data_IF_788664048890
#
_entry.id   IF_788664048890
#
_cell.length_a   1.000
_cell.length_b   1.000
_cell.length_c   1.000
_cell.angle_alpha   90.00
_cell.angle_beta   90.00
_cell.angle_gamma   90.00
#
_symmetry.space_group_name_H-M   'P 1'
#
loop_
_entity.id
_entity.type
_entity.pdbx_description
1 polymer ?
#
# COMPACT_ATOMS: atom_id res chain seq x y z
N UNK A 1 -48.44 -13.72 43.48
CA UNK A 1 -47.62 -12.52 43.64
C UNK A 1 -46.42 -12.58 42.37
N UNK A 2 -46.49 -12.13 41.27
CA UNK A 2 -45.67 -12.32 40.24
C UNK A 2 -45.81 -10.76 40.00
N UNK A 3 -44.60 -9.71 40.07
CA UNK A 3 -44.42 -8.57 39.62
C UNK A 3 -43.75 -8.23 38.18
N UNK A 4 -44.25 -8.14 37.88
CA UNK A 4 -43.64 -7.81 35.89
C UNK A 4 -43.21 -7.10 36.12
N UNK A 5 -41.64 -6.50 35.61
CA UNK A 5 -40.87 -5.49 35.54
C UNK A 5 -41.17 -5.06 33.52
N UNK A 6 -41.89 -4.06 33.39
CA UNK A 6 -42.11 -3.58 31.90
C UNK A 6 -41.39 -2.90 31.70
N UNK A 7 -39.39 -3.09 31.52
CA UNK A 7 -38.75 -2.43 30.90
C UNK A 7 -38.99 -1.70 29.38
N UNK A 8 -39.73 -0.56 29.18
CA UNK A 8 -39.81 0.15 27.51
C UNK A 8 -38.39 0.74 27.02
N UNK A 9 -37.74 -0.26 26.40
CA UNK A 9 -36.51 -0.19 25.60
C UNK A 9 -36.85 1.25 24.72
N UNK A 10 -36.10 2.49 25.05
CA UNK A 10 -36.47 3.34 24.36
C UNK A 10 -35.65 2.94 22.95
N UNK A 11 -36.03 3.26 21.65
CA UNK A 11 -35.31 3.53 20.46
C UNK A 11 -34.23 4.66 20.86
N UNK A 12 -33.14 4.21 20.83
CA UNK A 12 -31.74 5.30 20.52
C UNK A 12 -32.33 6.47 18.82
N UNK A 13 -32.49 6.98 19.31
CA UNK A 13 -32.54 8.57 18.01
C UNK A 13 -31.32 8.25 17.36
N UNK A 14 -31.19 8.16 15.71
CA UNK A 14 -30.34 8.39 15.13
C UNK A 14 -29.53 9.97 15.01
N UNK A 15 -28.34 9.40 15.81
CA UNK A 15 -27.72 11.15 16.25
C UNK A 15 -27.85 11.19 14.04
N UNK A 16 -28.04 13.05 14.09
CA UNK A 16 -27.82 13.23 13.03
C UNK A 16 -25.95 13.83 13.26
N UNK A 17 -25.40 13.73 11.77
CA UNK A 17 -24.42 13.87 11.94
C UNK A 17 -23.79 15.09 11.80
N UNK A 18 -22.60 15.81 13.09
CA UNK A 18 -22.31 16.51 12.87
C UNK A 18 -21.47 17.62 11.75
N UNK A 19 -21.85 18.92 12.05
CA UNK A 19 -21.14 19.84 10.33
C UNK A 19 -19.64 19.39 10.17
N UNK A 20 -19.08 18.55 10.76
CA UNK A 20 -17.97 18.58 10.66
C UNK A 20 -17.43 16.61 10.20
N UNK A 21 -18.08 16.20 10.19
CA UNK A 21 -18.19 15.02 9.90
C UNK A 21 -19.31 14.97 8.04
N UNK A 22 -20.11 15.78 7.87
CA UNK A 22 -20.82 16.14 6.88
C UNK A 22 -19.82 17.06 5.69
N UNK A 23 -19.00 17.79 6.05
CA UNK A 23 -17.80 18.36 5.69
C UNK A 23 -16.71 17.57 5.34
N UNK A 24 -16.03 16.40 5.80
CA UNK A 24 -15.12 15.65 5.52
C UNK A 24 -15.68 14.35 4.72
N UNK A 25 -17.17 14.06 4.63
CA UNK A 25 -17.97 13.23 4.03
C UNK A 25 -17.73 13.70 2.53
N UNK A 26 -18.49 15.10 2.17
CA UNK A 26 -18.17 16.04 1.38
C UNK A 26 -17.04 15.87 0.49
N UNK A 27 -15.45 16.04 1.22
CA UNK A 27 -14.36 16.43 0.98
C UNK A 27 -14.18 15.20 0.11
N UNK A 28 -14.42 14.08 0.82
CA UNK A 28 -13.72 12.56 0.37
C UNK A 28 -14.89 11.63 -0.34
N UNK A 29 -15.68 12.51 -1.08
CA UNK A 29 -17.06 12.04 -1.80
C UNK A 29 -16.53 11.28 -3.08
N UNK A 30 -15.24 12.57 -4.20
CA UNK A 30 -15.15 11.84 -4.92
C UNK A 30 -13.43 11.65 -4.81
N UNK A 31 -12.68 10.77 -5.39
CA UNK A 31 -11.35 11.04 -5.74
C UNK A 31 -10.55 12.11 -6.24
N UNK A 32 -9.46 13.06 -5.35
CA UNK A 32 -8.67 13.69 -5.66
C UNK A 32 -7.93 13.38 -6.88
N UNK A 33 -7.96 12.91 -7.71
CA UNK A 33 -6.76 12.19 -8.87
C UNK A 33 -5.76 13.40 -9.27
N UNK A 34 -6.31 14.44 -9.65
CA UNK A 34 -5.52 15.54 -9.87
C UNK A 34 -4.79 16.25 -9.13
N UNK A 35 -5.06 15.76 -7.70
CA UNK A 35 -4.14 16.23 -6.52
C UNK A 35 -2.59 15.68 -6.48
N UNK A 36 -1.64 16.70 -6.29
CA UNK A 36 -0.15 16.25 -6.58
C UNK A 36 0.41 15.77 -4.94
N UNK A 37 0.99 14.65 -4.44
CA UNK A 37 2.17 14.65 -3.47
C UNK A 37 2.96 15.68 -3.50
N UNK A 38 3.56 16.68 -2.92
CA UNK A 38 4.72 17.10 -2.46
C UNK A 38 5.70 16.61 -3.11
N UNK A 39 6.02 15.62 -2.35
CA UNK A 39 7.15 14.54 -2.52
C UNK A 39 7.14 13.59 -4.10
N UNK A 40 6.24 14.08 -4.78
CA UNK A 40 6.45 14.16 -6.28
C UNK A 40 6.79 15.11 -6.89
N UNK A 41 6.97 16.11 -6.51
CA UNK A 41 7.41 17.27 -7.25
C UNK A 41 9.05 17.10 -7.44
N UNK A 42 9.22 16.91 -8.53
CA UNK A 42 11.03 17.49 -9.22
C UNK A 42 11.88 18.55 -8.09
N UNK A 43 10.71 19.29 -7.84
CA UNK A 43 11.59 20.89 -6.68
C UNK A 43 11.20 20.57 -5.77
N UNK A 44 10.70 19.13 -5.32
CA UNK A 44 10.64 19.40 -3.47
C UNK A 44 11.76 18.83 -3.10
N UNK A 45 11.74 19.94 -1.91
CA UNK A 45 12.93 19.71 -1.00
C UNK A 45 13.87 18.56 -0.42
N UNK A 46 14.76 18.44 -0.74
CA UNK A 46 15.62 16.94 -1.18
C UNK A 46 15.64 16.44 0.73
N UNK A 47 15.71 17.02 1.75
CA UNK A 47 15.94 16.85 2.68
C UNK A 47 15.11 16.52 3.91
N UNK A 48 13.85 16.82 3.15
CA UNK A 48 12.25 16.66 3.90
C UNK A 48 11.98 15.12 3.05
N UNK A 49 12.66 14.90 1.56
CA UNK A 49 12.12 13.90 0.98
C UNK A 49 12.59 13.03 1.65
N UNK A 50 13.96 13.21 1.91
CA UNK A 50 15.22 11.98 2.57
C UNK A 50 14.51 11.25 4.04
N UNK A 51 14.19 12.52 4.67
CA UNK A 51 13.28 12.02 5.87
C UNK A 51 12.01 11.69 5.76
N UNK A 52 11.73 11.78 4.77
CA UNK A 52 9.81 11.02 4.24
C UNK A 52 10.20 9.86 4.36
N UNK A 53 11.29 9.04 3.46
CA UNK A 53 11.88 7.90 3.20
C UNK A 53 12.03 7.38 4.42
N UNK A 54 12.86 8.01 5.16
CA UNK A 54 13.25 7.47 6.29
C UNK A 54 12.25 6.90 7.73
N UNK A 55 11.32 7.77 7.41
CA UNK A 55 10.30 7.65 8.40
C UNK A 55 8.90 6.78 8.20
N UNK A 56 9.23 6.78 6.59
CA UNK A 56 8.31 5.62 5.75
C UNK A 56 8.48 4.14 6.50
N UNK A 57 9.31 3.82 7.09
CA UNK A 57 9.76 2.97 7.63
C UNK A 57 9.00 2.36 8.85
N UNK A 58 8.61 3.48 9.44
CA UNK A 58 8.09 3.46 10.72
C UNK A 58 6.94 3.35 10.60
N UNK A 59 6.26 4.24 9.73
CA UNK A 59 4.25 4.24 9.24
C UNK A 59 4.46 2.42 8.88
N UNK A 60 5.10 2.01 8.18
CA UNK A 60 4.59 1.04 6.93
C UNK A 60 4.82 -0.24 7.70
N UNK A 61 5.50 -0.13 8.79
CA UNK A 61 5.80 -1.14 9.70
C UNK A 61 4.25 -1.31 10.71
N UNK A 62 3.76 -0.53 11.03
CA UNK A 62 2.85 -0.70 12.35
C UNK A 62 1.60 -0.41 11.15
N UNK A 63 1.21 0.87 10.50
CA UNK A 63 -0.12 0.98 9.51
C UNK A 63 -0.32 0.34 8.37
N UNK A 64 0.86 -0.14 7.48
CA UNK A 64 0.33 -0.98 6.37
C UNK A 64 -0.23 -1.99 6.34
N UNK A 65 -0.34 -2.96 7.15
CA UNK A 65 -0.80 -4.39 7.54
C UNK A 65 -0.39 -5.20 6.92
N UNK A 66 1.09 -4.83 5.94
CA UNK A 66 1.96 -6.16 5.67
C UNK A 66 1.96 -7.13 6.32
N UNK A 67 2.48 -7.01 7.74
CA UNK A 67 2.59 -8.54 8.33
C UNK A 67 1.59 -9.61 8.62
N UNK A 68 0.18 -8.55 8.26
CA UNK A 68 -0.84 -9.55 7.88
C UNK A 68 -0.47 -10.12 6.63
N UNK A 69 -0.40 -9.68 5.88
CA UNK A 69 -0.55 -9.62 4.23
C UNK A 69 0.77 -11.21 3.93
N UNK A 70 1.70 -10.84 4.45
CA UNK A 70 2.66 -11.33 4.51
C UNK A 70 2.79 -12.81 4.87
N UNK A 71 1.91 -12.90 6.27
CA UNK A 71 1.89 -14.59 6.61
C UNK A 71 0.71 -14.87 5.93
N UNK A 72 -0.44 -14.42 5.17
CA UNK A 72 -1.63 -14.78 4.72
C UNK A 72 -1.38 -15.33 3.32
N UNK A 73 -0.22 -14.39 2.95
CA UNK A 73 -0.43 -14.63 1.34
C UNK A 73 1.29 -14.87 0.72
N UNK A 74 2.41 -14.56 1.72
CA UNK A 74 3.64 -14.87 0.50
C UNK A 74 4.45 -15.67 1.33
N UNK A 75 3.83 -16.03 2.70
CA UNK A 75 4.47 -17.14 3.33
C UNK A 75 3.80 -18.39 3.07
N UNK A 76 2.80 -18.48 2.57
CA UNK A 76 1.89 -19.78 1.49
C UNK A 76 2.47 -20.16 0.37
N UNK A 77 3.28 -19.52 0.06
CA UNK A 77 3.93 -19.75 -1.32
C UNK A 77 5.20 -20.35 -1.33
N UNK A 78 5.73 -20.39 -0.04
CA UNK A 78 7.50 -20.53 0.43
C UNK A 78 6.70 -21.99 0.44
N UNK A 79 7.94 -23.17 -0.38
CA UNK A 79 7.93 -24.51 -0.28
C UNK A 79 9.77 -24.98 0.53
N UNK A 80 9.54 -25.42 1.58
CA UNK A 80 10.51 -25.73 2.29
C UNK A 80 11.96 -26.20 1.29
N UNK A 81 11.95 -27.30 -0.01
CA UNK A 81 12.39 -28.10 -0.75
C UNK A 81 12.42 -27.21 -1.46
N UNK A 82 12.50 -26.24 -2.35
CA UNK A 82 12.50 -25.30 -3.20
C UNK A 82 13.29 -24.24 -3.19
N UNK A 83 13.81 -23.66 -4.10
CA UNK A 83 14.88 -22.42 -4.33
C UNK A 83 13.98 -21.01 -3.94
N UNK A 84 15.09 -20.16 -3.05
CA UNK A 84 14.12 -19.06 -2.50
C UNK A 84 13.27 -17.98 -2.97
N UNK A 85 12.01 -17.97 -2.95
CA UNK A 85 11.18 -17.35 -3.42
C UNK A 85 11.23 -16.04 -3.70
N UNK A 86 11.24 -15.69 -5.15
CA UNK A 86 11.16 -14.50 -5.64
C UNK A 86 10.27 -13.34 -5.44
N UNK A 87 10.19 -12.46 -4.76
CA UNK A 87 9.31 -10.96 -4.81
C UNK A 87 9.61 -9.69 -5.88
N UNK A 88 8.75 -9.36 -6.82
CA UNK A 88 9.10 -7.63 -7.14
C UNK A 88 7.98 -7.14 -6.28
N UNK A 89 8.51 -5.95 -6.28
CA UNK A 89 8.34 -4.94 -5.03
C UNK A 89 8.22 -4.04 -6.07
N UNK A 90 7.14 -2.92 -6.73
CA UNK A 90 6.80 -2.42 -7.88
C UNK A 90 6.33 -0.92 -6.62
N UNK A 91 7.27 0.22 -6.91
CA UNK A 91 7.28 1.47 -6.61
C UNK A 91 7.89 0.80 -5.66
N UNK A 92 8.78 0.57 -5.26
CA UNK A 92 9.18 0.44 -3.46
C UNK A 92 10.11 1.53 -3.28
N UNK A 93 10.07 2.94 -3.45
CA UNK A 93 10.14 3.78 -2.55
C UNK A 93 11.78 4.16 -1.85
N UNK A 94 11.67 4.44 -0.68
CA UNK A 94 13.04 4.04 -0.16
C UNK A 94 13.27 2.98 0.32
N UNK A 95 12.42 1.39 -0.16
CA UNK A 95 13.12 0.15 0.53
C UNK A 95 12.62 -0.22 1.27
N UNK A 96 11.67 0.26 2.09
CA UNK A 96 11.44 -0.12 3.41
C UNK A 96 10.57 -1.53 3.99
N UNK A 97 9.98 -1.31 2.66
CA UNK A 97 8.47 -2.68 2.36
C UNK A 97 9.63 -4.77 2.30
N UNK A 98 10.60 -3.77 1.33
CA UNK A 98 11.31 -4.84 0.79
C UNK A 98 12.13 -5.22 1.53
N UNK A 99 13.35 -4.61 2.78
CA UNK A 99 14.05 -4.78 3.82
C UNK A 99 12.89 -5.29 4.85
N UNK A 100 11.84 -5.12 5.01
CA UNK A 100 10.69 -5.86 6.14
C UNK A 100 10.74 -7.35 5.56
N UNK A 101 9.89 -7.28 5.07
CA UNK A 101 9.73 -8.35 4.07
C UNK A 101 11.26 -9.27 4.10
N UNK A 102 11.84 -9.37 3.82
CA UNK A 102 13.27 -10.43 3.58
C UNK A 102 13.41 -10.49 5.06
N UNK A 103 13.64 -9.76 5.72
CA UNK A 103 13.83 -9.76 7.35
C UNK A 103 12.69 -10.83 7.90
N UNK A 104 11.28 -10.45 8.02
CA UNK A 104 10.48 -11.53 8.45
C UNK A 104 10.57 -13.06 7.86
N UNK A 105 11.02 -13.03 6.56
CA UNK A 105 10.94 -14.32 5.97
C UNK A 105 12.50 -15.40 6.52
N UNK A 106 13.94 -14.35 6.49
CA UNK A 106 14.66 -14.87 7.11
C UNK A 106 14.21 -15.10 8.85
N UNK A 107 13.93 -14.82 9.64
CA UNK A 107 13.45 -14.93 10.92
C UNK A 107 12.43 -16.24 10.82
N UNK A 108 11.65 -16.79 9.75
CA UNK A 108 10.65 -17.97 9.75
C UNK A 108 11.48 -18.88 8.80
N UNK A 109 12.84 -19.06 8.84
CA UNK A 109 13.85 -19.84 8.32
C UNK A 109 13.13 -19.91 6.72
N UNK A 110 12.92 -18.73 6.21
CA UNK A 110 12.24 -19.10 4.97
C UNK A 110 12.61 -18.11 4.08
N UNK A 111 13.91 -18.02 3.82
CA UNK A 111 14.66 -16.46 2.79
C UNK A 111 13.88 -15.87 1.62
N UNK A 112 13.82 -14.74 1.41
CA UNK A 112 13.24 -14.43 0.30
C UNK A 112 14.50 -13.56 -0.63
N UNK A 113 14.08 -13.73 -1.92
CA UNK A 113 14.78 -12.37 -2.90
C UNK A 113 13.76 -11.58 -3.33
N UNK A 114 14.46 -10.28 -3.25
CA UNK A 114 12.95 -9.36 -3.38
C UNK A 114 14.28 -8.54 -4.09
N UNK A 115 13.58 -8.07 -5.17
CA UNK A 115 13.78 -6.84 -6.20
C UNK A 115 12.57 -5.20 -6.02
N UNK A 116 13.60 -4.53 -5.33
CA UNK A 116 12.19 -3.66 -5.30
C UNK A 116 12.77 -2.75 -6.86
N UNK A 117 11.92 -2.06 -6.98
CA UNK A 117 11.83 -1.12 -8.40
C UNK A 117 11.09 -0.05 -7.93
N UNK A 118 11.84 1.06 -8.77
CA UNK A 118 10.64 2.38 -8.72
C UNK A 118 11.36 2.81 -9.78
N UNK A 119 10.69 3.67 -10.45
CA UNK A 119 10.98 4.69 -11.55
C UNK A 119 11.17 6.20 -11.24
N UNK A 120 11.29 6.65 -9.99
CA UNK A 120 12.13 7.63 -9.66
C UNK A 120 13.02 7.96 -9.38
N UNK A 121 14.21 8.18 -9.74
CA UNK A 121 15.66 7.86 -9.32
C UNK A 121 16.07 8.76 -7.90
N UNK A 122 15.12 9.57 -7.62
CA UNK A 122 15.38 9.70 -5.83
C UNK A 122 15.33 8.43 -5.06
N UNK A 123 14.30 8.12 -5.37
CA UNK A 123 13.77 7.45 -4.55
C UNK A 123 14.36 5.41 -4.92
N UNK A 124 14.92 5.22 -5.79
CA UNK A 124 15.82 4.36 -6.74
C UNK A 124 17.26 4.70 -6.02
N UNK A 125 18.05 5.85 -5.79
CA UNK A 125 18.93 6.00 -5.37
C UNK A 125 19.11 6.00 -3.85
N UNK A 126 17.93 6.62 -3.05
CA UNK A 126 17.75 6.02 -1.75
C UNK A 126 17.80 5.52 -1.10
N UNK A 127 16.67 4.01 -2.48
CA UNK A 127 17.05 2.44 -1.34
C UNK A 127 18.74 2.08 -2.18
N UNK A 128 19.14 2.00 -2.92
CA UNK A 128 20.41 1.59 -3.46
C UNK A 128 21.41 1.87 -2.27
N UNK A 129 20.89 2.98 -1.58
CA UNK A 129 22.30 3.28 -0.07
C UNK A 129 21.90 3.07 0.93
N UNK A 130 20.62 2.41 0.93
CA UNK A 130 20.61 1.47 2.28
C UNK A 130 21.96 0.73 2.68
N UNK A 131 22.15 0.49 4.00
CA UNK A 131 23.12 -0.96 4.27
C UNK A 131 22.25 -1.96 3.70
N UNK A 132 23.09 -2.83 3.30
CA UNK A 132 22.96 -4.12 2.45
C UNK A 132 21.84 -5.31 3.35
N UNK A 133 20.56 -5.47 2.67
CA UNK A 133 20.20 -6.30 3.17
C UNK A 133 20.15 -7.76 2.64
N UNK A 134 20.32 -8.82 3.23
CA UNK A 134 20.54 -10.25 2.42
C UNK A 134 19.65 -10.46 1.66
N UNK A 135 19.61 -10.84 0.60
CA UNK A 135 18.50 -10.95 -0.54
C UNK A 135 17.32 -10.34 -0.74
N UNK A 136 18.20 -8.68 -0.57
CA UNK A 136 16.87 -7.36 -1.39
C UNK A 136 18.14 -6.43 -2.22
N UNK A 137 17.71 -6.49 -3.59
CA UNK A 137 18.41 -5.74 -4.26
C UNK A 137 17.33 -4.53 -5.06
N UNK A 138 18.17 -3.34 -4.86
CA UNK A 138 16.95 -2.23 -5.73
C UNK A 138 17.56 -1.65 -7.09
N UNK A 139 16.83 -1.54 -8.15
CA UNK A 139 16.84 -1.06 -9.23
C UNK A 139 15.94 0.11 -10.20
N UNK A 140 16.25 1.17 -10.50
CA UNK A 140 15.37 2.23 -11.42
C UNK A 140 15.10 1.29 -12.42
N UNK A 141 13.82 1.29 -12.79
CA UNK A 141 13.15 0.61 -13.94
C UNK A 141 11.93 0.80 -13.27
N UNK A 142 11.24 1.28 -14.83
CA UNK A 142 9.57 0.75 -14.54
C UNK A 142 9.09 -0.67 -14.78
N UNK A 143 7.98 -1.26 -14.54
CA UNK A 143 7.36 -2.74 -14.27
C UNK A 143 7.37 -3.41 -15.92
N UNK A 144 6.82 -2.46 -17.23
CA UNK A 144 7.06 -2.50 -18.38
C UNK A 144 8.67 -2.93 -18.84
N UNK A 145 9.87 -2.45 -18.09
CA UNK A 145 11.24 -2.64 -18.69
C UNK A 145 11.01 -4.04 -18.16
N UNK A 146 11.21 -4.87 -17.26
CA UNK A 146 11.10 -5.90 -16.46
C UNK A 146 10.13 -7.30 -17.94
N UNK A 147 9.00 -6.56 -17.95
CA UNK A 147 8.37 -7.31 -19.00
C UNK A 147 9.20 -7.08 -20.35
N UNK A 148 9.83 -6.61 -21.05
CA UNK A 148 10.41 -6.43 -22.17
C UNK A 148 11.43 -7.33 -21.74
N UNK A 149 12.18 -7.55 -20.37
CA UNK A 149 13.14 -8.37 -20.67
C UNK A 149 12.62 -9.98 -20.18
N UNK A 150 11.78 -9.85 -20.23
CA UNK A 150 11.05 -11.61 -19.84
C UNK A 150 11.53 -12.22 -18.03
N UNK A 151 11.44 -11.10 -17.67
CA UNK A 151 11.88 -11.28 -16.02
C UNK A 151 10.35 -12.48 -15.51
N UNK A 152 10.40 -12.71 -14.44
CA UNK A 152 9.34 -13.56 -13.93
C UNK A 152 9.28 -14.02 -11.88
N UNK A 153 8.65 -13.66 -11.30
CA UNK A 153 8.75 -13.33 -10.24
C UNK A 153 7.30 -14.24 -9.76
N UNK A 154 8.02 -15.40 -8.44
CA UNK A 154 6.95 -15.78 -7.32
C UNK A 154 5.73 -15.40 -7.23
N UNK A 155 5.95 -13.99 -6.88
CA UNK A 155 4.99 -12.77 -6.50
C UNK A 155 5.01 -11.53 -6.96
N UNK A 156 4.82 -10.65 -7.52
CA UNK A 156 4.58 -9.16 -7.61
C UNK A 156 3.95 -8.51 -6.45
N UNK A 157 4.24 -7.61 -5.89
CA UNK A 157 3.73 -6.83 -4.98
C UNK A 157 4.01 -5.38 -5.64
N UNK A 158 2.88 -4.45 -4.06
CA UNK A 158 3.47 -3.07 -4.56
C UNK A 158 2.64 -2.14 -3.45
N UNK A 159 3.11 -1.26 -2.40
CA UNK A 159 2.46 -0.71 -1.33
C UNK A 159 2.35 0.73 -1.20
N UNK A 160 1.09 1.45 -1.52
CA UNK A 160 0.36 2.61 -1.60
C UNK A 160 0.60 3.39 -3.07
N UNK A 161 0.63 2.83 -4.20
CA UNK A 161 1.44 2.81 -5.68
C UNK A 161 -0.54 3.28 -6.00
N UNK A 162 -1.23 2.11 -6.02
CA UNK A 162 -1.99 2.47 -6.75
C UNK A 162 -3.38 4.09 -6.90
N UNK A 163 -2.86 4.98 -6.10
CA UNK A 163 -3.45 6.22 -5.65
C UNK A 163 -3.14 7.03 -6.91
N UNK A 164 -1.77 7.03 -7.10
CA UNK A 164 -0.89 7.50 -7.59
C UNK A 164 -1.12 7.74 -9.13
N UNK A 165 -1.51 6.60 -9.84
CA UNK A 165 -1.85 6.26 -10.91
C UNK A 165 -3.11 6.53 -11.61
N UNK A 166 -3.24 7.37 -13.06
CA UNK A 166 -4.55 7.66 -13.53
C UNK A 166 -5.00 6.09 -14.05
N UNK A 167 -6.04 5.82 -14.94
CA UNK A 167 -6.52 5.17 -15.02
C UNK A 167 -5.48 4.20 -16.31
N UNK A 168 -5.01 4.65 -17.06
CA UNK A 168 -4.33 3.66 -18.29
C UNK A 168 -2.71 3.51 -17.70
N UNK A 169 -2.18 4.18 -16.80
CA UNK A 169 -1.13 3.81 -16.15
C UNK A 169 -1.83 2.31 -15.17
N UNK A 170 -2.43 2.83 -14.29
CA UNK A 170 -3.29 1.42 -13.40
C UNK A 170 -3.29 0.48 -14.19
N UNK A 171 -4.07 0.25 -15.94
CA UNK A 171 -4.41 -1.05 -16.60
C UNK A 171 -2.92 -1.37 -16.63
N UNK A 172 -1.95 -0.44 -16.91
CA UNK A 172 -0.87 -1.19 -17.38
C UNK A 172 0.22 -1.96 -16.47
N UNK A 173 0.48 -1.45 -15.02
CA UNK A 173 0.77 -1.90 -13.74
C UNK A 173 0.13 -3.45 -14.00
N UNK A 174 -1.18 -3.20 -13.58
CA UNK A 174 -1.90 -4.56 -13.82
C UNK A 174 -1.80 -5.64 -14.81
N UNK A 175 -1.58 -5.10 -16.06
CA UNK A 175 -0.84 -5.79 -17.22
C UNK A 175 0.43 -6.52 -17.06
N UNK A 176 1.06 -5.53 -16.56
CA UNK A 176 2.79 -6.15 -16.58
C UNK A 176 2.85 -7.34 -15.27
N UNK A 177 2.48 -7.09 -14.46
CA UNK A 177 2.13 -7.64 -12.45
C UNK A 177 1.41 -8.92 -13.09
N UNK A 178 0.03 -9.23 -14.13
CA UNK A 178 -0.07 -10.62 -14.66
C UNK A 178 1.53 -10.91 -15.60
N UNK A 179 1.51 -10.47 -16.47
CA UNK A 179 2.82 -10.99 -16.96
C UNK A 179 4.27 -11.62 -15.92
N UNK A 180 4.70 -11.06 -15.03
CA UNK A 180 5.39 -11.02 -14.39
C UNK A 180 5.50 -11.66 -13.12
N UNK A 181 4.00 -11.83 -12.58
CA UNK A 181 3.69 -12.95 -11.24
C UNK A 181 3.73 -14.31 -12.27
N UNK A 182 4.23 -15.23 -11.42
CA UNK A 182 3.73 -16.80 -11.49
C UNK A 182 2.94 -17.44 -11.01
N UNK A 183 2.60 -17.00 -9.41
CA UNK A 183 1.87 -17.23 -9.24
C UNK A 183 0.33 -15.74 -8.63
N UNK A 184 1.14 -15.07 -8.48
CA UNK A 184 0.21 -13.77 -7.20
C UNK A 184 0.63 -12.80 -7.65
N UNK A 185 -0.36 -11.23 -7.74
CA UNK A 185 0.13 -10.07 -7.49
C UNK A 185 -0.89 -9.91 -6.33
N UNK A 186 -0.36 -8.82 -5.92
CA UNK A 186 -0.72 -8.34 -4.79
C UNK A 186 -0.46 -6.57 -4.54
N UNK A 187 -1.65 -6.01 -4.50
CA UNK A 187 -1.24 -4.45 -4.84
C UNK A 187 -2.02 -4.19 -3.19
N UNK A 188 -1.22 -3.05 -2.17
CA UNK A 188 -1.71 -3.06 -1.56
C UNK A 188 -2.34 -1.45 -1.05
N UNK A 189 -3.44 -0.96 -0.69
CA UNK A 189 -3.10 0.58 -0.79
C UNK A 189 -4.24 1.08 0.06
N UNK A 190 -4.86 2.00 0.56
CA UNK A 190 -5.29 2.85 1.24
C UNK A 190 -6.56 3.21 0.88
N UNK A 191 -7.49 3.17 1.99
CA UNK A 191 -8.98 3.51 1.41
C UNK A 191 -9.42 4.95 1.61
N UNK A 192 -10.07 5.37 0.84
CA UNK A 192 -10.77 6.06 0.50
C UNK A 192 -11.77 6.41 1.83
N UNK A 193 -11.40 6.84 3.27
CA UNK A 193 -12.76 7.08 4.23
C UNK A 193 -12.31 8.40 5.16
N UNK A 194 -13.55 8.90 5.57
CA UNK A 194 -13.72 9.69 6.36
C UNK A 194 -12.69 9.31 7.95
N UNK A 195 -12.75 8.32 8.42
CA UNK A 195 -12.20 7.95 9.58
C UNK A 195 -11.06 7.59 9.28
N UNK A 196 -10.33 6.83 8.05
CA UNK A 196 -8.79 6.71 7.78
C UNK A 196 -8.23 8.42 7.57
N UNK A 197 -8.81 9.39 7.33
CA UNK A 197 -8.63 10.67 7.25
C UNK A 197 -7.68 11.48 8.40
N UNK A 198 -9.13 11.38 9.53
CA UNK A 198 -9.32 12.06 10.69
C UNK A 198 -8.34 11.15 11.51
N UNK A 199 -8.13 10.01 11.82
CA UNK A 199 -7.20 9.46 12.25
C UNK A 199 -5.50 9.70 11.88
N UNK A 200 -5.07 9.53 10.56
CA UNK A 200 -3.90 9.56 10.08
C UNK A 200 -4.15 11.34 10.18
N UNK A 201 -4.72 12.62 10.31
CA UNK A 201 -4.74 13.54 10.70
C UNK A 201 -3.94 13.52 12.12
N UNK A 202 -4.45 13.32 13.11
CA UNK A 202 -3.93 13.21 14.41
C UNK A 202 -2.68 12.19 14.89
N UNK A 203 -2.19 10.19 13.94
CA UNK A 203 -1.41 10.01 13.67
C UNK A 203 -0.23 10.23 13.33
N UNK A 204 -0.19 11.31 12.39
CA UNK A 204 0.61 11.91 11.50
C UNK A 204 1.76 13.62 12.17
N UNK A 205 0.97 13.56 13.31
CA UNK A 205 1.18 14.88 14.29
C UNK A 205 2.75 14.64 14.68
N UNK A 206 3.87 13.39 14.51
CA UNK A 206 4.86 12.99 15.42
C UNK A 206 5.48 13.66 14.18
N UNK A 207 5.59 12.91 12.86
CA UNK A 207 6.13 13.25 11.55
C UNK A 207 6.40 14.40 11.63
N UNK A 208 7.83 14.63 11.80
CA UNK A 208 7.72 16.59 11.86
C UNK A 208 8.98 16.70 10.35
N UNK A 209 9.51 17.65 9.61
CA UNK A 209 10.22 17.95 9.17
C UNK A 209 10.44 16.74 7.78
N UNK A 210 8.93 16.84 7.06
CA UNK A 210 8.90 15.17 6.06
C UNK A 210 7.80 15.50 5.71
N UNK A 211 6.86 15.46 4.40
CA UNK A 211 6.47 15.55 3.87
C UNK A 211 5.17 14.33 4.31
N UNK A 212 5.16 13.40 5.00
CA UNK A 212 4.43 12.37 5.54
C UNK A 212 2.81 13.06 5.78
N UNK A 213 2.49 13.68 6.66
CA UNK A 213 1.87 14.50 7.33
C UNK A 213 0.66 15.47 6.00
N UNK A 214 0.98 15.99 5.09
CA UNK A 214 0.38 16.46 3.85
C UNK A 214 0.44 15.61 2.91
N UNK A 215 1.11 14.81 2.31
CA UNK A 215 0.89 13.53 1.22
C UNK A 215 0.41 12.47 1.57
N UNK A 216 0.27 11.85 2.79
CA UNK A 216 -0.57 10.88 3.71
C UNK A 216 -1.91 11.41 3.48
N UNK A 217 -2.41 12.82 3.85
CA UNK A 217 -3.72 13.01 3.43
C UNK A 217 -4.30 13.24 1.97
N UNK A 218 -3.31 13.60 1.21
CA UNK A 218 -3.57 14.23 -0.17
C UNK A 218 -3.64 12.15 -0.64
N UNK A 219 -2.71 11.45 0.17
CA UNK A 219 -2.93 9.96 -0.65
C UNK A 219 -4.24 9.14 -0.41
N UNK A 220 -4.81 9.67 0.87
CA UNK A 220 -5.94 9.19 1.42
C UNK A 220 -7.23 9.53 0.51
N UNK A 221 -7.12 10.85 0.38
CA UNK A 221 -7.97 11.96 -0.57
C UNK A 221 -7.90 11.46 -1.96
N UNK A 222 -6.66 10.80 -2.82
CA UNK A 222 -6.53 10.07 -3.56
C UNK A 222 -7.19 8.30 -4.40
N UNK A 223 -7.03 7.93 -2.82
CA UNK A 223 -7.09 6.64 -3.10
C UNK A 223 -8.86 6.03 -3.37
N UNK A 224 -8.38 4.98 -3.55
CA UNK A 224 -10.00 4.22 -4.32
C UNK A 224 -10.97 3.77 -2.51
N UNK A 225 -11.84 3.69 -3.13
CA UNK A 225 -12.57 2.82 -2.31
C UNK A 225 -13.36 1.31 -2.98
N UNK A 226 -13.29 0.08 -2.01
CA UNK A 226 -13.41 -0.77 -2.61
C UNK A 226 -14.12 -1.46 -4.05
N UNK A 227 -14.86 -0.66 -3.81
CA UNK A 227 -16.16 -0.68 -4.98
C UNK A 227 -15.68 -0.12 -6.36
N UNK A 228 -14.80 1.20 -6.60
CA UNK A 228 -14.06 1.93 -7.19
C UNK A 228 -13.05 1.09 -7.76
N UNK A 229 -11.93 0.63 -7.03
CA UNK A 229 -11.20 0.03 -7.64
C UNK A 229 -11.37 -1.86 -8.06
N UNK A 230 -12.49 -1.92 -7.79
CA UNK A 230 -13.08 -3.19 -8.12
C UNK A 230 -13.45 -2.87 -9.55
N UNK A 231 -14.40 -1.69 -9.70
CA UNK A 231 -14.61 -1.85 -11.35
C UNK A 231 -13.70 -0.83 -11.90
N UNK A 232 -12.54 -0.62 -11.38
CA UNK A 232 -11.40 -0.22 -12.49
C UNK A 232 -10.33 -1.21 -12.81
N UNK A 233 -10.40 -2.67 -12.07
CA UNK A 233 -9.86 -3.56 -12.22
C UNK A 233 -10.02 -4.70 -13.13
N UNK A 234 -9.30 -5.29 -13.83
CA UNK A 234 -9.52 -6.16 -14.68
C UNK A 234 -10.07 -7.53 -14.98
N UNK A 235 -10.88 -8.29 -15.39
CA UNK A 235 -11.58 -9.84 -15.20
C UNK A 235 -9.81 -10.63 -14.62
N UNK A 236 -10.58 -11.66 -13.33
CA UNK A 236 -9.14 -12.27 -12.75
C UNK A 236 -8.47 -11.08 -11.31
N UNK A 237 -8.90 -10.77 -11.08
CA UNK A 237 -8.70 -9.56 -10.20
C UNK A 237 -9.87 -9.44 -8.95
N UNK A 238 -9.70 -9.22 -7.75
CA UNK A 238 -9.99 -9.11 -6.81
C UNK A 238 -10.00 -8.23 -5.64
N UNK A 239 -10.91 -7.43 -4.75
CA UNK A 239 -10.39 -6.54 -3.85
C UNK A 239 -10.85 -6.92 -2.64
N UNK A 240 -10.07 -6.90 -1.55
CA UNK A 240 -10.62 -7.12 -0.76
C UNK A 240 -9.45 -6.15 0.64
N UNK A 241 -10.95 -5.83 1.68
CA UNK A 241 -9.98 -5.05 2.74
C UNK A 241 -9.14 -6.20 3.64
N UNK A 242 -7.95 -5.18 3.78
CA UNK A 242 -6.31 -5.73 4.64
C UNK A 242 -6.97 -5.39 6.27
N UNK A 243 -6.85 -4.12 6.02
CA UNK A 243 -7.06 -3.56 7.37
C UNK A 243 -8.65 -2.34 7.31
N UNK A 244 -8.49 -2.09 8.22
CA UNK A 244 -9.67 -0.40 8.55
C UNK A 244 -9.64 0.46 7.61
N UNK A 245 -8.23 0.41 7.07
CA UNK A 245 -7.93 1.88 6.86
C UNK A 245 -7.17 1.39 5.49
N UNK A 246 -6.77 -0.13 5.33
CA UNK A 246 -5.81 -0.49 3.57
C UNK A 246 -7.27 -1.67 3.11
N UNK A 247 -7.12 -1.47 1.53
CA UNK A 247 -7.71 -2.72 0.66
C UNK A 247 -6.29 -3.42 -0.28
N UNK A 248 -6.55 -4.51 -0.33
CA UNK A 248 -5.51 -5.03 -1.22
C UNK A 248 -6.19 -5.72 -2.92
N UNK A 249 -5.88 -5.45 -3.81
CA UNK A 249 -6.11 -5.61 -4.97
C UNK A 249 -5.43 -6.85 -5.35
N UNK A 250 -5.67 -8.17 -5.40
CA UNK A 250 -5.53 -9.72 -5.44
C UNK A 250 -5.34 -10.24 -6.91
N UNK A 251 -4.19 -10.63 -7.63
CA UNK A 251 -4.28 -11.63 -8.63
C UNK A 251 -3.91 -12.72 -8.51
N UNK A 252 -4.25 -13.99 -9.00
CA UNK A 252 -3.80 -15.41 -8.78
C UNK A 252 -3.85 -15.93 -9.92
N UNK A 253 -2.59 -16.78 -10.34
CA UNK A 253 -2.50 -17.31 -11.55
C UNK A 253 -2.92 -18.37 -11.28
N UNK A 254 -3.80 -19.30 -12.21
CA UNK A 254 -4.50 -20.40 -12.05
C UNK A 254 -3.90 -21.14 -12.34
#
# INVERSE_FOLDING_TARGET
>A
MRTGCSGTCRPRKPRLPDRESMALDFLLRQRAAGDLEQMDSPDCDARLLDNTYRQFGVINRVLSGWRKLYVRELRTIIKPDRAPVTVLDIGSGGGDLAVMLARWSARDGTPMHITGIDPDRRAATFAMHRPSTPGVEFRQAHSSELVREGAQFDAVISNHVLHHLGADELRQLLADSEILAARKALHNDLVRSPAAFALFSVAALPFRQSFIREDGLTSIRRSYRPGELAAAAPPGWSVERSSAFHQVLTYRRG
#
